data_IF_654006258024
#
_entry.id   IF_654006258024
#
_cell.length_a   1.000
_cell.length_b   1.000
_cell.length_c   1.000
_cell.angle_alpha   90.00
_cell.angle_beta   90.00
_cell.angle_gamma   90.00
#
_symmetry.space_group_name_H-M   'P 1'
#
loop_
_entity.id
_entity.type
_entity.pdbx_description
1 polymer ?
#
# COMPACT_ATOMS: atom_id res chain seq x y z
N UNK A 1 -3.03 7.22 -29.80
CA UNK A 1 -3.77 8.14 -29.60
C UNK A 1 -3.65 7.96 -27.95
N UNK A 2 -3.48 8.44 -27.04
CA UNK A 2 -3.58 8.37 -25.76
C UNK A 2 -4.82 9.28 -24.71
N UNK A 3 -5.55 8.17 -24.31
CA UNK A 3 -6.47 8.54 -23.54
C UNK A 3 -5.89 8.86 -21.91
N UNK A 4 -4.89 9.56 -21.67
CA UNK A 4 -4.80 9.94 -20.43
C UNK A 4 -5.96 10.18 -19.27
N UNK A 5 -6.69 9.43 -18.80
CA UNK A 5 -7.21 9.46 -17.23
C UNK A 5 -6.98 10.70 -16.71
N UNK A 6 -7.34 12.19 -17.49
CA UNK A 6 -6.86 13.33 -16.26
C UNK A 6 -8.01 13.09 -15.23
N UNK A 7 -7.59 12.39 -13.94
CA UNK A 7 -8.52 12.49 -12.92
C UNK A 7 -7.74 14.11 -12.16
N UNK A 8 -8.26 14.98 -12.24
CA UNK A 8 -7.62 16.32 -11.63
C UNK A 8 -7.99 15.85 -10.42
N UNK A 9 -7.05 15.63 -9.57
CA UNK A 9 -6.96 15.35 -8.36
C UNK A 9 -7.54 16.62 -7.57
N UNK A 10 -8.30 16.02 -6.69
CA UNK A 10 -9.13 16.98 -5.78
C UNK A 10 -7.84 17.72 -5.04
N UNK A 11 -7.93 18.91 -4.47
CA UNK A 11 -7.62 19.39 -2.77
C UNK A 11 -7.24 18.54 -2.00
N UNK A 12 -8.34 17.90 -1.87
CA UNK A 12 -7.73 16.25 -0.68
C UNK A 12 -6.67 15.44 -0.76
N UNK A 13 -6.52 15.00 -2.42
CA UNK A 13 -5.72 14.00 -3.08
C UNK A 13 -3.71 14.95 -2.72
N UNK A 14 -4.00 16.14 -3.45
CA UNK A 14 -2.91 16.51 -3.35
C UNK A 14 -2.08 16.62 -1.68
N UNK A 15 -3.07 17.03 -0.55
CA UNK A 15 -2.64 17.01 0.69
C UNK A 15 -1.99 15.50 1.25
N UNK A 16 -2.53 14.61 0.61
CA UNK A 16 -1.73 13.21 1.10
C UNK A 16 -0.79 12.63 0.15
N UNK A 17 -0.82 13.53 -0.85
CA UNK A 17 0.45 13.36 -1.82
C UNK A 17 1.42 14.51 -0.95
N UNK A 18 1.76 15.23 -0.50
CA UNK A 18 2.88 16.21 -0.06
C UNK A 18 2.81 15.47 1.60
N UNK A 19 1.80 15.11 2.38
CA UNK A 19 2.05 13.72 3.54
C UNK A 19 3.04 12.88 2.61
N UNK A 20 2.49 12.20 1.73
CA UNK A 20 3.93 10.90 1.24
C UNK A 20 5.03 11.04 0.63
N UNK A 21 4.92 12.61 0.12
CA UNK A 21 6.20 13.24 -0.10
C UNK A 21 6.92 13.33 1.26
N UNK A 22 6.94 13.82 2.11
CA UNK A 22 6.91 14.06 3.38
C UNK A 22 7.83 12.89 4.43
N UNK A 23 7.22 12.14 3.65
CA UNK A 23 8.06 10.71 4.48
C UNK A 23 9.21 10.74 4.15
N UNK A 24 9.82 11.39 2.81
CA UNK A 24 10.73 10.59 2.41
C UNK A 24 11.66 8.94 1.63
N UNK A 25 9.97 8.47 1.63
CA UNK A 25 10.97 7.45 1.32
C UNK A 25 10.80 6.76 -0.80
N UNK A 26 10.99 7.88 -1.21
CA UNK A 26 11.49 8.13 -2.66
C UNK A 26 13.18 8.07 -2.38
N UNK A 27 13.63 8.15 -1.46
CA UNK A 27 15.21 8.09 -1.73
C UNK A 27 15.82 6.63 -1.11
N UNK A 28 14.96 6.16 -0.25
CA UNK A 28 14.85 4.68 -0.27
C UNK A 28 14.82 3.73 -1.09
N UNK A 29 15.76 2.69 -1.54
CA UNK A 29 15.56 1.54 -2.25
C UNK A 29 14.44 0.32 -1.50
N UNK A 30 13.06 0.00 -2.60
CA UNK A 30 12.33 -0.35 -2.25
C UNK A 30 13.09 -1.92 -1.61
N UNK A 31 14.09 -2.63 -2.43
CA UNK A 31 15.04 -3.79 -2.10
C UNK A 31 15.21 -3.54 -0.55
N UNK A 32 15.73 -2.28 -0.52
CA UNK A 32 15.99 -2.65 1.19
C UNK A 32 15.02 -2.45 2.32
N UNK A 33 13.93 -2.43 2.16
CA UNK A 33 12.43 -2.09 2.87
C UNK A 33 12.51 -4.05 3.32
N UNK A 34 12.32 -4.67 2.64
CA UNK A 34 12.42 -6.29 1.91
C UNK A 34 13.86 -6.83 2.95
N UNK A 35 14.91 -6.14 2.37
CA UNK A 35 16.06 -6.82 3.19
C UNK A 35 16.47 -6.81 4.62
N UNK A 36 15.97 -5.17 5.09
CA UNK A 36 15.88 -4.73 6.33
C UNK A 36 14.82 -5.54 7.32
N UNK A 37 13.96 -5.83 7.15
CA UNK A 37 12.67 -6.20 7.52
C UNK A 37 13.05 -7.65 8.00
N UNK A 38 13.48 -8.24 7.15
CA UNK A 38 14.02 -9.93 6.85
C UNK A 38 14.99 -10.13 7.69
N UNK A 39 16.12 -9.68 7.82
CA UNK A 39 17.47 -9.45 8.72
C UNK A 39 16.55 -9.27 10.67
N UNK A 40 15.86 -8.01 10.59
CA UNK A 40 15.28 -8.19 11.87
C UNK A 40 14.27 -9.10 12.54
N UNK A 41 13.54 -9.65 11.52
CA UNK A 41 12.52 -10.61 11.76
C UNK A 41 11.93 -11.43 10.74
N UNK A 42 11.72 -12.71 11.90
CA UNK A 42 11.72 -14.18 11.06
C UNK A 42 10.10 -14.10 10.80
N UNK A 43 9.48 -14.01 11.64
CA UNK A 43 8.03 -14.10 12.26
C UNK A 43 7.10 -13.45 12.16
N UNK A 44 7.31 -12.50 10.90
CA UNK A 44 6.02 -11.32 10.41
C UNK A 44 5.51 -10.62 11.98
N UNK A 45 6.26 -10.63 12.38
CA UNK A 45 6.00 -9.57 13.44
C UNK A 45 7.41 -8.97 14.14
N UNK A 46 7.39 -7.68 14.45
CA UNK A 46 8.38 -6.98 14.93
C UNK A 46 7.96 -6.82 15.94
N UNK A 47 8.97 -6.65 17.16
CA UNK A 47 8.87 -5.97 18.68
C UNK A 47 9.62 -4.23 18.49
N UNK A 48 9.12 -3.81 19.37
CA UNK A 48 9.50 -1.76 19.71
C UNK A 48 10.88 -1.94 18.64
N UNK A 49 11.87 -2.85 19.77
CA UNK A 49 12.82 -2.86 19.57
C UNK A 49 13.97 -3.20 18.12
N UNK A 50 12.99 -3.98 17.62
CA UNK A 50 13.06 -4.82 16.49
C UNK A 50 12.73 -3.48 15.21
N UNK A 51 11.96 -3.06 15.13
CA UNK A 51 11.35 -1.72 14.37
C UNK A 51 11.91 -0.84 14.31
N UNK A 52 12.75 -0.44 15.51
CA UNK A 52 13.75 1.04 15.38
C UNK A 52 14.91 0.72 14.98
N UNK A 53 15.46 -0.38 15.26
CA UNK A 53 16.62 -1.12 14.53
C UNK A 53 16.87 -1.09 12.84
N UNK A 54 15.40 -1.35 12.42
CA UNK A 54 15.13 -1.35 11.31
C UNK A 54 14.98 0.28 10.21
N UNK A 55 14.46 0.78 11.14
CA UNK A 55 14.24 2.71 11.38
C UNK A 55 15.68 3.03 10.78
N UNK A 56 16.34 2.96 12.09
CA UNK A 56 17.57 2.82 11.83
C UNK A 56 18.63 2.27 10.55
N UNK A 57 18.49 1.60 9.63
CA UNK A 57 19.18 0.66 9.00
C UNK A 57 18.56 1.57 7.51
N UNK A 58 16.92 1.84 7.95
CA UNK A 58 16.72 2.69 6.55
C UNK A 58 17.36 4.23 6.75
N UNK A 59 17.60 4.64 7.56
CA UNK A 59 17.75 5.94 7.79
C UNK A 59 16.75 6.78 8.16
N UNK A 60 15.39 6.23 8.25
CA UNK A 60 13.76 6.64 8.21
C UNK A 60 14.04 7.83 9.98
N UNK A 61 13.98 8.91 10.01
CA UNK A 61 13.76 9.27 11.13
C UNK A 61 12.00 9.23 11.66
N UNK A 62 12.23 8.63 13.12
CA UNK A 62 11.36 8.47 14.00
C UNK A 62 11.38 8.80 15.05
N UNK A 63 11.97 10.19 15.57
CA UNK A 63 12.15 10.38 16.83
C UNK A 63 11.07 11.62 16.83
N UNK A 64 10.45 11.14 18.26
CA UNK A 64 9.78 12.39 18.42
C UNK A 64 9.94 13.29 19.64
N UNK A 65 9.61 14.76 18.86
CA UNK A 65 9.93 15.44 20.21
C UNK A 65 8.43 16.55 20.05
N UNK A 66 8.63 17.20 21.46
CA UNK A 66 7.36 17.72 22.19
C UNK A 66 7.07 19.01 20.94
N UNK A 67 7.80 19.18 20.39
CA UNK A 67 7.55 20.24 18.79
C UNK A 67 7.67 19.92 18.06
N UNK A 68 7.58 18.10 17.54
CA UNK A 68 7.95 17.76 16.34
C UNK A 68 7.47 16.16 16.05
N UNK A 69 6.16 15.90 16.23
CA UNK A 69 5.32 14.44 16.05
C UNK A 69 6.10 13.90 14.30
N UNK A 70 6.89 12.99 14.49
CA UNK A 70 7.14 12.27 13.70
C UNK A 70 6.33 11.74 12.55
N UNK A 71 5.93 12.27 11.08
CA UNK A 71 4.87 11.48 10.46
C UNK A 71 5.49 10.08 10.43
N UNK A 72 6.66 9.80 10.21
CA UNK A 72 6.84 8.62 9.64
C UNK A 72 6.44 7.51 10.96
N UNK A 73 6.88 8.12 12.23
CA UNK A 73 6.15 6.69 13.53
C UNK A 73 4.78 7.06 13.34
N UNK A 74 4.22 8.13 13.22
CA UNK A 74 2.40 7.93 13.38
C UNK A 74 1.92 7.29 12.17
N UNK A 75 2.22 7.32 10.94
CA UNK A 75 2.25 5.87 10.34
C UNK A 75 2.59 4.55 9.96
N UNK A 76 3.62 4.64 11.30
CA UNK A 76 4.03 2.88 11.47
C UNK A 76 3.37 2.62 12.53
N UNK A 77 2.65 3.34 13.38
CA UNK A 77 1.47 2.72 14.52
C UNK A 77 0.63 2.46 14.04
N UNK A 78 0.35 2.87 12.93
CA UNK A 78 -0.88 1.94 12.44
C UNK A 78 -0.45 0.86 11.95
N UNK A 79 0.18 0.04 11.87
CA UNK A 79 0.63 -0.85 12.06
C UNK A 79 0.64 -2.04 13.11
N UNK A 80 0.90 -1.46 14.28
CA UNK A 80 0.67 -2.03 15.56
C UNK A 80 -0.56 -3.19 15.86
N UNK A 81 -0.16 -4.36 15.79
CA UNK A 81 -1.11 -5.68 16.57
C UNK A 81 -0.44 -6.25 17.33
N UNK A 82 -1.76 -6.51 17.99
CA UNK A 82 -1.31 -6.89 19.74
C UNK A 82 0.24 -6.57 20.20
N UNK A 83 0.43 -5.67 20.32
CA UNK A 83 1.76 -4.68 20.53
C UNK A 83 2.38 -4.63 19.57
N UNK A 84 2.89 -5.95 18.72
CA UNK A 84 3.47 -5.82 17.52
C UNK A 84 3.51 -5.44 16.34
N UNK A 85 4.37 -4.93 15.73
CA UNK A 85 4.17 -4.55 13.88
C UNK A 85 4.34 -5.32 13.73
N UNK A 86 3.29 -5.32 11.95
CA UNK A 86 3.39 -6.03 10.91
C UNK A 86 4.12 -5.72 9.90
N UNK A 87 5.49 -6.76 9.80
CA UNK A 87 6.53 -6.78 8.77
C UNK A 87 6.03 -6.40 7.56
N UNK A 88 5.21 -7.61 7.43
CA UNK A 88 4.62 -7.36 5.68
C UNK A 88 3.88 -6.43 5.12
N UNK A 89 2.80 -5.72 6.53
CA UNK A 89 2.28 -4.53 5.74
C UNK A 89 3.25 -3.65 5.61
N UNK A 90 4.12 -3.02 6.09
CA UNK A 90 5.19 -2.17 6.45
C UNK A 90 6.15 -2.15 5.16
N UNK A 91 6.54 -3.59 5.16
CA UNK A 91 7.47 -3.38 3.70
C UNK A 91 6.44 -3.49 2.56
N UNK A 92 5.44 -4.40 2.46
CA UNK A 92 4.43 -3.31 1.44
C UNK A 92 4.32 -2.19 1.39
N UNK A 93 4.43 -1.06 2.10
CA UNK A 93 4.02 0.24 2.32
C UNK A 93 5.64 0.74 1.76
N UNK A 94 6.82 0.26 2.19
CA UNK A 94 8.42 0.89 1.67
C UNK A 94 8.19 0.17 0.13
N UNK A 95 7.88 -0.77 -0.15
CA UNK A 95 7.48 -1.62 -1.80
C UNK A 95 7.12 -0.36 -2.78
N UNK A 96 5.69 0.17 -2.52
CA UNK A 96 5.10 1.40 -2.96
C UNK A 96 5.35 2.57 -3.07
N UNK A 97 5.80 2.95 -1.63
CA UNK A 97 6.36 4.42 -1.99
C UNK A 97 8.23 4.71 -2.27
N UNK A 98 8.69 3.20 -1.68
CA UNK A 98 10.46 3.51 -2.20
C UNK A 98 10.69 3.64 -3.72
N UNK A 99 11.99 3.42 -4.09
CA UNK A 99 12.40 3.89 -5.36
C UNK A 99 12.81 2.25 -5.85
N UNK A 100 12.35 1.96 -7.37
CA UNK A 100 12.99 0.99 -7.81
C UNK A 100 12.08 0.60 -9.48
N UNK A 101 12.49 -0.19 -10.03
CA UNK A 101 11.63 -0.80 -11.00
C UNK A 101 10.42 -1.39 -11.01
N UNK A 102 9.47 -0.91 -11.40
CA UNK A 102 7.95 -1.87 -11.87
C UNK A 102 8.24 -3.26 -11.18
N UNK A 103 9.42 -4.21 -12.36
CA UNK A 103 9.83 -5.74 -12.26
C UNK A 103 10.08 -5.89 -10.55
N UNK A 104 11.50 -4.94 -10.23
CA UNK A 104 11.76 -5.25 -8.79
C UNK A 104 10.77 -4.95 -7.69
N UNK A 105 10.15 -4.04 -7.99
CA UNK A 105 8.55 -3.85 -6.80
C UNK A 105 7.81 -5.56 -6.67
N UNK A 106 7.71 -6.07 -8.39
CA UNK A 106 6.63 -6.72 -8.60
C UNK A 106 6.96 -8.25 -7.55
N UNK A 107 8.32 -8.29 -8.01
CA UNK A 107 9.28 -9.23 -7.36
C UNK A 107 9.45 -9.16 -6.20
N UNK A 108 10.00 -8.29 -5.55
CA UNK A 108 10.11 -8.38 -3.91
C UNK A 108 8.44 -8.35 -3.38
N UNK A 109 7.69 -7.32 -3.95
CA UNK A 109 6.25 -7.63 -3.31
C UNK A 109 5.57 -9.40 -3.41
N UNK A 110 6.12 -9.89 -4.45
CA UNK A 110 5.99 -11.86 -4.15
C UNK A 110 6.12 -11.98 -3.33
N UNK A 111 7.52 -12.03 -3.07
CA UNK A 111 8.38 -12.49 -1.82
C UNK A 111 8.08 -11.98 -0.90
N UNK A 112 7.15 -11.06 -0.85
CA UNK A 112 7.25 -10.48 0.93
C UNK A 112 5.68 -11.10 1.21
N UNK A 113 5.13 -12.00 0.20
CA UNK A 113 3.89 -12.51 0.44
C UNK A 113 3.60 -14.31 0.16
N UNK A 114 5.07 -14.89 -0.47
CA UNK A 114 5.06 -16.05 -0.39
C UNK A 114 5.55 -16.48 1.03
N UNK A 115 4.72 -16.87 1.79
CA UNK A 115 4.83 -17.41 3.37
C UNK A 115 6.11 -18.47 3.52
N UNK A 116 5.49 -19.50 2.99
CA UNK A 116 6.26 -20.87 2.63
C UNK A 116 7.34 -21.03 1.92
N UNK A 117 7.96 -19.88 1.26
CA UNK A 117 9.22 -19.93 0.26
C UNK A 117 9.13 -21.19 -0.98
N UNK A 118 7.78 -21.47 -1.10
CA UNK A 118 7.16 -22.81 -2.49
C UNK A 118 7.78 -21.71 -3.75
N UNK A 119 8.15 -20.54 -4.04
CA UNK A 119 8.20 -19.55 -5.26
C UNK A 119 6.53 -19.77 -6.18
N UNK A 120 5.51 -19.29 -5.18
CA UNK A 120 4.28 -19.64 -6.16
C UNK A 120 3.81 -18.28 -4.77
N UNK A 121 2.35 -18.13 -5.56
CA UNK A 121 1.13 -17.40 -4.47
C UNK A 121 0.33 -18.15 -4.57
N UNK A 122 -0.33 -18.71 -3.23
CA UNK A 122 -2.00 -19.44 -3.10
C UNK A 122 -2.99 -18.37 -3.20
N UNK A 123 -4.03 -18.51 -3.04
CA UNK A 123 -5.13 -17.73 -3.49
C UNK A 123 -5.13 -16.75 -1.48
N UNK A 124 -4.79 -17.43 -0.73
CA UNK A 124 -5.11 -17.03 0.30
C UNK A 124 -3.81 -15.35 0.58
N UNK A 125 -2.68 -16.12 0.37
CA UNK A 125 -1.47 -14.92 0.18
C UNK A 125 -1.88 -13.71 -0.80
N UNK A 126 -2.48 -14.07 -1.75
CA UNK A 126 -2.99 -12.89 -2.87
C UNK A 126 -3.98 -12.49 -2.09
N UNK A 127 -4.70 -12.87 -1.23
CA UNK A 127 -6.03 -12.15 -0.90
C UNK A 127 -5.46 -11.28 0.46
N UNK A 128 -4.25 -11.72 1.26
CA UNK A 128 -3.98 -10.79 2.31
C UNK A 128 -2.96 -10.05 1.94
N UNK A 129 -2.45 -10.13 0.72
CA UNK A 129 -1.48 -9.44 0.04
C UNK A 129 -2.92 -8.04 -0.42
N UNK A 130 -3.98 -8.34 -1.11
CA UNK A 130 -4.81 -7.37 -1.54
C UNK A 130 -5.42 -6.36 -0.61
N UNK A 131 -5.31 -7.37 0.70
CA UNK A 131 -6.21 -6.40 1.96
C UNK A 131 -5.31 -5.43 2.40
N UNK A 132 -3.54 -5.66 2.65
CA UNK A 132 -2.69 -4.95 2.89
C UNK A 132 -2.31 -3.92 2.38
N UNK A 133 -2.31 -4.04 0.95
CA UNK A 133 -2.28 -2.79 0.01
C UNK A 133 -3.40 -2.03 0.08
N UNK A 134 -4.35 -2.33 -0.09
CA UNK A 134 -5.71 -1.47 -0.29
C UNK A 134 -5.90 -0.69 1.24
N UNK A 135 -5.49 -1.56 2.65
CA UNK A 135 -5.61 -0.48 4.34
C UNK A 135 -4.21 0.21 4.34
N UNK A 136 -3.11 -0.07 3.00
CA UNK A 136 -2.35 0.83 3.25
C UNK A 136 -2.61 2.08 2.64
N UNK A 137 -3.07 1.86 1.15
CA UNK A 137 -3.23 2.91 0.44
C UNK A 137 -4.31 3.91 0.56
N UNK A 138 -5.62 3.36 1.35
CA UNK A 138 -7.13 3.94 1.71
C UNK A 138 -7.21 4.37 2.69
N UNK A 139 -6.32 3.77 4.04
CA UNK A 139 -7.06 3.84 5.01
C UNK A 139 -5.26 4.54 5.73
N UNK A 140 -4.51 4.16 6.36
CA UNK A 140 -3.12 4.45 7.09
C UNK A 140 -3.15 5.77 6.35
N UNK A 141 -2.46 5.75 5.07
CA UNK A 141 -1.42 6.72 4.25
C UNK A 141 -2.61 8.12 4.98
N UNK A 142 -3.66 8.05 4.16
CA UNK A 142 -5.24 8.67 4.18
C UNK A 142 -5.78 9.44 5.84
N UNK A 143 -5.75 8.73 6.78
CA UNK A 143 -5.63 8.62 7.73
C UNK A 143 -4.74 9.64 8.92
N UNK A 144 -3.36 8.73 8.35
CA UNK A 144 -2.10 9.68 8.93
C UNK A 144 -1.80 11.24 8.24
N UNK A 145 -1.79 11.37 7.36
CA UNK A 145 -2.23 12.92 6.36
C UNK A 145 -3.11 13.16 6.99
N UNK A 146 -4.48 13.27 7.39
CA UNK A 146 -5.66 14.23 7.88
C UNK A 146 -5.02 14.47 9.13
N UNK A 147 -4.09 13.78 10.14
CA UNK A 147 -3.83 13.92 11.47
C UNK A 147 -2.91 15.09 11.71
N UNK A 148 -2.00 14.99 10.57
CA UNK A 148 -1.09 16.18 10.48
C UNK A 148 -1.35 17.42 9.79
N UNK A 149 -2.69 17.49 9.43
CA UNK A 149 -3.10 18.44 9.26
C UNK A 149 -3.86 19.53 9.89
N UNK A 150 -2.91 20.49 10.55
CA UNK A 150 -3.25 21.63 11.38
C UNK A 150 -4.56 22.35 10.51
N UNK A 151 -5.06 22.53 9.40
CA UNK A 151 -5.69 23.46 9.15
C UNK A 151 -7.59 22.62 9.20
N UNK A 152 -8.11 22.81 10.21
CA UNK A 152 -9.57 22.83 10.65
C UNK A 152 -10.53 22.36 9.40
N UNK A 153 -10.32 23.29 7.92
CA UNK A 153 -11.47 23.21 6.97
C UNK A 153 -11.24 21.88 5.89
N UNK A 154 -9.30 21.90 5.70
CA UNK A 154 -8.78 21.19 5.52
C UNK A 154 -9.17 19.44 5.47
N UNK A 155 -8.56 19.42 6.95
CA UNK A 155 -8.92 18.18 8.05
C UNK A 155 -10.01 17.44 7.94
N UNK A 156 -11.35 18.51 7.59
CA UNK A 156 -13.03 18.35 7.84
C UNK A 156 -12.75 17.86 6.38
N UNK A 157 -12.74 18.45 5.44
CA UNK A 157 -12.53 18.08 3.55
C UNK A 157 -12.21 16.70 3.48
N UNK A 158 -10.73 16.49 4.28
CA UNK A 158 -9.95 14.87 4.10
C UNK A 158 -11.00 13.91 4.79
N UNK A 159 -11.44 14.23 5.96
CA UNK A 159 -12.56 13.42 6.72
C UNK A 159 -13.70 12.93 5.61
N UNK A 160 -14.25 13.25 4.58
CA UNK A 160 -15.44 13.16 4.24
C UNK A 160 -14.83 12.56 3.14
N UNK A 161 -13.07 12.39 2.39
CA UNK A 161 -12.47 12.05 1.04
C UNK A 161 -12.23 10.47 1.61
N UNK A 162 -11.26 10.38 3.20
CA UNK A 162 -11.63 9.04 3.66
C UNK A 162 -12.65 8.55 4.17
N UNK A 163 -13.52 8.89 4.58
CA UNK A 163 -14.56 8.04 4.67
C UNK A 163 -15.25 7.26 3.19
N UNK A 164 -15.10 8.28 1.97
CA UNK A 164 -15.56 7.78 0.62
C UNK A 164 -14.88 6.46 0.31
N UNK A 165 -13.38 6.73 0.46
CA UNK A 165 -12.35 5.82 0.13
C UNK A 165 -12.39 4.25 1.10
N UNK A 166 -12.78 4.65 2.36
CA UNK A 166 -13.28 3.36 3.13
C UNK A 166 -14.15 2.79 2.58
N UNK A 167 -15.55 3.88 2.52
CA UNK A 167 -16.81 3.04 1.63
C UNK A 167 -16.52 1.91 0.51
N UNK A 168 -15.71 2.31 -0.42
CA UNK A 168 -15.13 1.99 -0.96
C UNK A 168 -14.24 0.90 -1.15
N UNK A 169 -13.97 0.04 -0.24
CA UNK A 169 -12.57 -0.90 -0.25
C UNK A 169 -12.81 -2.11 -0.30
N UNK A 170 -14.14 -2.42 0.11
CA UNK A 170 -14.44 -3.38 -0.28
C UNK A 170 -14.56 -3.99 -1.45
N UNK A 171 -14.98 -3.44 -2.61
CA UNK A 171 -15.46 -3.17 -3.94
C UNK A 171 -14.37 -3.57 -4.72
N UNK A 172 -13.51 -2.41 -4.50
CA UNK A 172 -11.96 -2.54 -4.79
C UNK A 172 -11.26 -4.08 -4.47
N UNK A 173 -11.27 -4.08 -3.27
CA UNK A 173 -10.72 -5.65 -3.14
C UNK A 173 -11.56 -6.65 -3.50
N UNK A 174 -12.45 -6.49 -3.89
CA UNK A 174 -13.48 -7.73 -4.60
C UNK A 174 -12.68 -7.72 -6.77
N UNK A 175 -13.12 -6.43 -6.85
CA UNK A 175 -12.40 -6.28 -8.21
C UNK A 175 -10.73 -6.64 -8.51
N UNK A 176 -10.08 -6.09 -7.50
CA UNK A 176 -8.78 -7.16 -7.64
C UNK A 176 -8.58 -8.67 -7.40
N UNK A 177 -9.30 -9.01 -6.47
CA UNK A 177 -9.75 -10.78 -6.79
C UNK A 177 -10.24 -11.47 -7.66
N UNK A 178 -10.71 -10.75 -8.18
CA UNK A 178 -11.25 -11.63 -9.69
C UNK A 178 -10.20 -10.70 -10.85
N UNK A 179 -9.58 -10.13 -10.67
CA UNK A 179 -8.57 -9.64 -11.81
C UNK A 179 -6.97 -10.12 -11.44
N UNK A 180 -6.61 -11.06 -10.30
CA UNK A 180 -5.38 -11.47 -9.86
C UNK A 180 -5.84 -13.00 -9.83
N UNK A 181 -6.89 -13.20 -9.33
CA UNK A 181 -7.59 -15.11 -8.92
C UNK A 181 -8.40 -15.50 -10.35
N UNK A 182 -8.25 -15.56 -10.82
CA UNK A 182 -8.95 -16.15 -12.16
C UNK A 182 -9.15 -17.84 -12.13
N UNK A 183 -8.84 -18.79 -11.00
CA UNK A 183 -9.05 -20.18 -10.57
C UNK A 183 -8.54 -19.99 -8.90
N UNK A 184 -9.28 -20.99 -8.63
CA UNK A 184 -8.96 -20.65 -6.76
C UNK A 184 -8.18 -21.85 -6.59
N UNK A 185 -7.53 -22.81 -7.22
CA UNK A 185 -6.77 -23.68 -7.51
C UNK A 185 -5.73 -23.45 -8.03
N UNK A 186 -5.15 -22.95 -8.49
CA UNK A 186 -4.22 -22.23 -9.73
C UNK A 186 -3.35 -21.69 -8.76
N UNK A 187 -2.14 -21.91 -7.75
CA UNK A 187 -1.14 -20.66 -7.84
C UNK A 187 -0.22 -20.05 -9.02
N UNK A 188 0.19 -18.91 -8.44
CA UNK A 188 0.37 -18.21 -9.11
C UNK A 188 2.07 -18.16 -9.09
N UNK A 189 2.85 -18.24 -10.10
CA UNK A 189 4.19 -18.22 -9.72
C UNK A 189 4.84 -16.93 -10.18
N UNK A 190 6.28 -16.62 -9.91
CA UNK A 190 6.47 -15.18 -10.11
C UNK A 190 6.47 -14.77 -10.95
N UNK A 191 6.96 -15.43 -12.24
CA UNK A 191 7.13 -14.69 -13.86
C UNK A 191 5.43 -14.78 -14.16
N UNK A 192 4.63 -15.35 -13.85
CA UNK A 192 3.40 -15.02 -14.21
C UNK A 192 3.06 -13.94 -13.82
N UNK A 193 3.30 -13.81 -12.22
CA UNK A 193 2.81 -12.53 -11.61
C UNK A 193 3.72 -11.65 -11.92
N UNK A 194 4.70 -11.57 -12.44
CA UNK A 194 5.27 -10.35 -12.66
C UNK A 194 4.40 -10.23 -13.94
N UNK A 195 4.08 -10.74 -14.89
CA UNK A 195 3.60 -10.99 -16.31
C UNK A 195 1.92 -9.92 -16.10
N UNK A 196 1.63 -10.44 -14.46
CA UNK A 196 0.10 -9.47 -14.79
C UNK A 196 -0.04 -8.21 -14.15
N UNK A 197 1.44 -7.44 -14.13
CA UNK A 197 1.85 -6.28 -14.04
C UNK A 197 2.10 -5.15 -14.71
N UNK A 198 1.60 -5.80 -16.34
CA UNK A 198 1.57 -5.10 -17.83
C UNK A 198 0.29 -4.94 -17.77
N UNK A 199 -0.17 -5.32 -17.02
CA UNK A 199 -2.34 -4.40 -16.94
C UNK A 199 -2.12 -3.60 -16.24
N UNK A 200 -2.32 -1.97 -16.58
CA UNK A 200 -2.39 -0.91 -16.23
C UNK A 200 -3.09 -1.04 -14.71
N UNK A 201 -4.71 -2.04 -15.01
CA UNK A 201 -5.19 -2.12 -13.63
C UNK A 201 -4.51 -2.82 -12.61
N UNK A 202 -3.77 -4.03 -12.79
CA UNK A 202 -3.37 -3.88 -11.57
C UNK A 202 -2.28 -3.46 -11.73
N UNK A 203 -1.51 -2.83 -12.09
CA UNK A 203 0.23 -1.78 -12.06
C UNK A 203 -0.50 -0.91 -10.73
N UNK A 204 -1.80 -0.77 -10.25
CA UNK A 204 -2.10 0.61 -9.44
C UNK A 204 -1.47 0.15 -8.65
N UNK A 205 -1.90 -1.23 -7.88
CA UNK A 205 -1.82 -2.36 -6.75
C UNK A 205 -0.19 -1.42 -6.26
N UNK A 206 0.80 -0.79 -6.59
CA UNK A 206 1.84 -0.34 -6.40
C UNK A 206 2.20 1.22 -6.11
N UNK A 207 0.89 1.84 -6.77
CA UNK A 207 0.65 3.71 -6.81
C UNK A 207 -0.04 4.05 -5.77
N UNK A 208 -0.07 4.23 -4.55
CA UNK A 208 -0.99 4.98 -3.57
C UNK A 208 -2.44 5.42 -4.18
N UNK A 209 -1.72 6.44 -4.48
CA UNK A 209 -2.95 7.72 -5.78
C UNK A 209 -3.60 7.16 -6.64
N UNK A 210 -2.82 5.78 -7.56
CA UNK A 210 -3.84 5.11 -8.90
C UNK A 210 -4.74 4.51 -7.68
N UNK A 211 -4.77 4.07 -6.78
CA UNK A 211 -5.91 3.06 -6.10
C UNK A 211 -6.48 4.17 -5.41
N UNK A 212 -6.22 5.11 -4.87
CA UNK A 212 -7.15 6.05 -4.34
C UNK A 212 -8.21 6.27 -5.65
N UNK A 213 -7.75 6.87 -6.45
CA UNK A 213 -8.66 6.97 -8.06
C UNK A 213 -9.51 6.40 -8.39
N UNK A 214 -8.80 4.95 -8.07
CA UNK A 214 -9.46 3.60 -8.31
C UNK A 214 -10.89 3.46 -7.77
N UNK A 215 -10.72 3.52 -6.70
CA UNK A 215 -11.39 2.84 -5.08
C UNK A 215 -13.23 4.38 -5.85
N UNK A 216 -12.78 5.59 -6.09
CA UNK A 216 -13.84 6.30 -6.66
C UNK A 216 -14.68 5.97 -7.78
N UNK A 217 -13.20 5.39 -9.11
CA UNK A 217 -13.62 5.04 -10.18
C UNK A 217 -14.63 3.87 -10.46
N UNK A 218 -14.78 3.17 -9.15
CA UNK A 218 -15.75 1.90 -9.42
C UNK A 218 -16.52 2.10 -8.69
N UNK A 219 -16.50 2.53 -7.26
CA UNK A 219 -17.48 2.90 -6.21
C UNK A 219 -18.49 3.95 -6.68
N UNK A 220 -18.03 5.21 -7.22
CA UNK A 220 -18.70 6.23 -7.93
C UNK A 220 -19.67 5.62 -9.04
N UNK A 221 -19.56 4.55 -9.66
CA UNK A 221 -20.53 4.29 -10.95
C UNK A 221 -21.44 3.34 -10.22
N UNK A 222 -22.80 3.92 -10.31
CA UNK A 222 -23.92 2.88 -10.13
C UNK A 222 -23.74 1.59 -10.96
N UNK A 223 -23.57 0.21 -10.16
CA UNK A 223 -23.20 -1.10 -11.06
C UNK A 223 -22.97 -1.08 -11.99
N UNK A 224 -21.92 -1.22 -12.57
CA UNK A 224 -21.74 -1.47 -13.93
C UNK A 224 -21.15 -3.04 -13.76
N UNK A 225 -22.41 -3.64 -14.11
CA UNK A 225 -22.06 -4.82 -14.66
C UNK A 225 -20.42 -5.47 -15.54
N UNK A 226 -19.65 -5.89 -14.94
CA UNK A 226 -18.84 -6.62 -15.31
C UNK A 226 -19.03 -7.80 -16.23
N UNK A 227 -19.16 -7.71 -17.25
CA UNK A 227 -18.85 -8.45 -18.92
C UNK A 227 -17.63 -8.55 -18.51
N UNK A 228 -17.85 -9.93 -17.50
CA UNK A 228 -16.16 -11.46 -18.11
C UNK A 228 -16.55 -11.81 -19.45
N UNK A 229 -16.08 -11.29 -21.02
CA UNK A 229 -15.63 -11.74 -22.01
C UNK A 229 -15.33 -12.78 -21.87
N UNK A 230 -15.49 -14.55 -21.73
CA UNK A 230 -15.35 -15.44 -21.95
C UNK A 230 -14.17 -15.79 -23.28
#
# INVERSE_FOLDING_TARGET
>A
MGCAYGFQYGHEESLIQDFEDSLNFSSILSKDFDIYFYKHCKNFKLTEKQFVAVMEELNIDITESISRPSNNKLLFEKFIQDELYDKRAMASLGIMLGKGSLEEKVKILFLNYDIEISDSLDPKEIKVMITDILEIALVHIPKTAKTCINNINESKSLKKYCFKLNKYKAELAEYYKKLLIKDYNVEIKVDDFVAMFENENIRALLYPSRLRAMAFAIGGRKKVQIEVRD
#
